data_IF_708645150637
#
_entry.id   IF_708645150637
#
_cell.length_a   1.000
_cell.length_b   1.000
_cell.length_c   1.000
_cell.angle_alpha   90.00
_cell.angle_beta   90.00
_cell.angle_gamma   90.00
#
_symmetry.space_group_name_H-M   'P 1'
#
loop_
_entity.id
_entity.type
_entity.pdbx_description
1 polymer ?
#
# COMPACT_ATOMS: atom_id res chain seq x y z
N UNK A 1 65.66 -20.39 -31.91
CA UNK A 1 65.02 -19.07 -32.30
C UNK A 1 63.51 -19.27 -32.27
N UNK A 2 63.42 -20.12 -33.59
CA UNK A 2 61.84 -20.44 -34.15
C UNK A 2 61.41 -21.20 -33.04
N UNK A 3 61.65 -22.23 -32.46
CA UNK A 3 60.69 -23.17 -30.96
C UNK A 3 60.64 -21.82 -30.14
N UNK A 4 61.30 -20.92 -29.39
CA UNK A 4 60.91 -20.44 -28.54
C UNK A 4 59.61 -19.77 -28.53
N UNK A 5 59.81 -18.96 -30.32
CA UNK A 5 58.45 -17.97 -30.73
C UNK A 5 57.20 -18.85 -30.68
N UNK A 6 57.44 -20.07 -31.06
CA UNK A 6 56.23 -21.33 -31.19
C UNK A 6 55.56 -21.22 -30.00
N UNK A 7 56.65 -21.42 -28.93
CA UNK A 7 55.82 -21.58 -27.56
C UNK A 7 55.56 -20.64 -26.79
N UNK A 8 56.20 -19.46 -27.35
CA UNK A 8 55.75 -18.01 -26.55
C UNK A 8 53.97 -17.93 -27.36
N UNK A 9 53.40 -17.76 -28.84
CA UNK A 9 52.57 -17.93 -29.21
C UNK A 9 51.59 -19.22 -29.37
N UNK A 10 51.82 -20.17 -28.58
CA UNK A 10 51.09 -21.38 -28.28
C UNK A 10 50.19 -20.41 -26.83
N UNK A 11 51.35 -19.87 -25.83
CA UNK A 11 50.59 -19.53 -24.45
C UNK A 11 50.25 -18.50 -24.87
N UNK A 12 50.24 -17.80 -25.78
CA UNK A 12 49.96 -16.44 -25.29
C UNK A 12 48.04 -16.74 -26.15
N UNK A 13 47.85 -17.82 -27.14
CA UNK A 13 46.54 -17.74 -28.23
C UNK A 13 46.04 -18.67 -26.87
N UNK A 14 46.22 -19.67 -26.50
CA UNK A 14 46.02 -20.39 -24.90
C UNK A 14 45.65 -19.52 -24.33
N UNK A 15 46.38 -18.34 -23.59
CA UNK A 15 45.69 -17.23 -22.57
C UNK A 15 44.65 -16.55 -23.13
N UNK A 16 44.45 -16.12 -23.95
CA UNK A 16 43.77 -15.31 -24.95
C UNK A 16 42.13 -16.73 -25.16
N UNK A 17 42.32 -17.44 -25.57
CA UNK A 17 41.08 -18.50 -25.75
C UNK A 17 40.55 -18.66 -24.09
N UNK A 18 41.63 -19.36 -23.42
CA UNK A 18 41.17 -19.49 -21.87
C UNK A 18 40.25 -17.91 -21.21
N UNK A 19 40.92 -16.56 -21.53
CA UNK A 19 40.26 -15.54 -20.98
C UNK A 19 39.37 -15.62 -21.82
N UNK A 20 38.63 -15.07 -22.54
CA UNK A 20 37.63 -15.32 -23.94
C UNK A 20 36.87 -16.39 -23.31
N UNK A 21 36.80 -17.77 -22.99
CA UNK A 21 36.21 -18.44 -22.64
C UNK A 21 35.56 -18.44 -20.91
N UNK A 22 36.22 -18.00 -20.51
CA UNK A 22 36.42 -17.61 -18.70
C UNK A 22 35.14 -16.58 -18.99
N UNK A 23 35.65 -15.69 -19.21
CA UNK A 23 34.40 -14.22 -19.87
C UNK A 23 32.82 -14.45 -20.48
N UNK A 24 33.13 -15.55 -21.54
CA UNK A 24 31.71 -16.15 -21.92
C UNK A 24 31.21 -16.94 -21.28
N UNK A 25 31.34 -17.34 -20.46
CA UNK A 25 30.84 -18.87 -20.14
C UNK A 25 30.73 -17.88 -18.57
N UNK A 26 31.16 -16.75 -18.00
CA UNK A 26 30.55 -15.75 -16.50
C UNK A 26 29.52 -15.15 -17.61
N UNK A 27 29.18 -14.38 -18.78
CA UNK A 27 28.26 -13.74 -19.21
C UNK A 27 27.23 -14.89 -19.26
N UNK A 28 27.45 -15.68 -19.51
CA UNK A 28 26.12 -16.73 -20.53
C UNK A 28 25.70 -17.12 -18.75
N UNK A 29 26.24 -17.72 -17.75
CA UNK A 29 25.84 -17.80 -16.81
C UNK A 29 25.51 -17.15 -15.94
N UNK A 30 25.59 -15.62 -16.08
CA UNK A 30 24.58 -14.69 -15.44
C UNK A 30 23.38 -14.47 -15.81
N UNK A 31 23.76 -14.32 -17.30
CA UNK A 31 22.32 -14.14 -18.34
C UNK A 31 21.40 -15.09 -17.50
N UNK A 32 21.60 -16.56 -17.58
CA UNK A 32 20.94 -17.69 -17.21
C UNK A 32 20.51 -17.56 -16.03
N UNK A 33 21.19 -17.11 -14.50
CA UNK A 33 21.00 -16.49 -13.30
C UNK A 33 20.02 -15.09 -13.17
N UNK A 34 20.31 -14.54 -14.01
CA UNK A 34 19.15 -13.54 -14.56
C UNK A 34 17.89 -14.00 -14.55
N UNK A 35 17.75 -14.91 -15.82
CA UNK A 35 15.95 -15.55 -16.13
C UNK A 35 15.59 -16.53 -15.10
N UNK A 36 16.85 -17.01 -14.24
CA UNK A 36 16.13 -18.06 -12.85
C UNK A 36 16.10 -17.15 -11.62
N UNK A 37 16.92 -16.13 -12.04
CA UNK A 37 15.85 -15.24 -10.48
C UNK A 37 14.92 -14.36 -11.20
N UNK A 38 14.63 -14.10 -12.35
CA UNK A 38 13.31 -13.39 -12.63
C UNK A 38 11.82 -14.77 -12.32
N UNK A 39 12.21 -15.97 -12.86
CA UNK A 39 10.99 -17.10 -12.60
C UNK A 39 10.94 -17.04 -11.76
N UNK A 40 11.87 -17.27 -10.71
CA UNK A 40 11.83 -17.53 -9.08
C UNK A 40 11.11 -16.23 -8.32
N UNK A 41 11.12 -15.57 -9.14
CA UNK A 41 10.21 -13.93 -8.60
C UNK A 41 8.75 -14.49 -9.09
N UNK A 42 8.64 -14.69 -10.26
CA UNK A 42 7.79 -15.01 -10.67
C UNK A 42 6.81 -15.94 -9.81
N UNK A 43 7.41 -17.01 -9.46
CA UNK A 43 6.40 -18.32 -8.74
C UNK A 43 6.45 -17.79 -7.54
N UNK A 44 7.04 -16.86 -6.47
CA UNK A 44 7.23 -16.51 -5.39
C UNK A 44 5.81 -15.40 -5.84
N UNK A 45 5.25 -14.64 -6.58
CA UNK A 45 4.42 -14.17 -6.40
C UNK A 45 2.86 -14.68 -6.81
N UNK A 46 2.78 -15.81 -7.76
CA UNK A 46 2.51 -16.95 -8.09
C UNK A 46 1.54 -17.28 -6.71
N UNK A 47 2.88 -17.82 -5.88
CA UNK A 47 2.13 -17.81 -4.27
C UNK A 47 1.56 -17.24 -3.75
N UNK A 48 2.41 -15.80 -3.70
CA UNK A 48 1.58 -14.55 -2.38
C UNK A 48 0.10 -14.37 -3.30
N UNK A 49 0.20 -14.51 -4.50
CA UNK A 49 -1.66 -14.40 -5.48
C UNK A 49 -2.36 -15.17 -4.30
N UNK A 50 -2.47 -16.34 -4.84
CA UNK A 50 -2.44 -17.67 -3.83
C UNK A 50 -2.86 -17.37 -2.67
N UNK A 51 -1.81 -17.25 -1.63
CA UNK A 51 -2.22 -16.44 -0.50
C UNK A 51 -3.53 -15.55 -0.08
N UNK A 52 -3.41 -14.42 -1.00
CA UNK A 52 -4.62 -13.61 -0.98
C UNK A 52 -5.91 -14.14 -1.32
N UNK A 53 -5.66 -14.97 -2.45
CA UNK A 53 -7.00 -16.02 -2.73
C UNK A 53 -7.95 -16.48 -1.26
N UNK A 54 -6.75 -17.26 -0.74
CA UNK A 54 -7.16 -18.14 -0.01
C UNK A 54 -7.42 -17.00 1.14
N UNK A 55 -6.95 -16.57 1.82
CA UNK A 55 -7.55 -14.64 2.82
C UNK A 55 -8.52 -14.61 2.66
N UNK A 56 -8.70 -13.86 1.48
CA UNK A 56 -10.31 -13.75 0.92
C UNK A 56 -11.30 -14.69 0.75
N UNK A 57 -11.04 -15.67 0.80
CA UNK A 57 -12.00 -17.26 0.73
C UNK A 57 -12.55 -17.25 2.74
N UNK A 58 -11.28 -17.43 3.26
CA UNK A 58 -11.24 -17.83 3.91
C UNK A 58 -11.85 -16.29 5.33
N UNK A 59 -11.56 -15.57 4.85
CA UNK A 59 -12.43 -13.93 5.61
C UNK A 59 -14.22 -14.35 5.03
N UNK A 60 -14.49 -14.93 4.08
CA UNK A 60 -15.92 -15.18 4.15
C UNK A 60 -16.96 -16.28 4.33
N UNK A 61 -15.83 -16.89 5.37
CA UNK A 61 -16.51 -18.19 6.02
C UNK A 61 -17.00 -17.37 7.42
N UNK A 62 -18.28 -17.94 8.08
CA UNK A 62 -18.12 -18.05 9.93
C UNK A 62 -17.68 -18.53 10.55
N UNK A 63 -16.50 -17.80 10.65
CA UNK A 63 -15.36 -18.30 11.40
C UNK A 63 -15.42 -17.31 13.05
N UNK A 64 -15.25 -18.11 13.96
CA UNK A 64 -15.37 -17.80 15.33
C UNK A 64 -14.70 -16.72 15.76
N UNK A 65 -15.20 -16.05 16.90
CA UNK A 65 -14.91 -14.87 17.73
C UNK A 65 -12.72 -15.60 17.58
N UNK A 66 -12.30 -14.65 17.29
CA UNK A 66 -10.58 -14.98 17.67
C UNK A 66 -9.85 -14.79 16.49
N UNK A 67 -10.65 -16.03 15.51
CA UNK A 67 -9.91 -16.36 14.01
C UNK A 67 -9.43 -15.20 13.44
N UNK A 68 -10.13 -13.76 13.43
CA UNK A 68 -9.76 -13.19 12.35
C UNK A 68 -8.30 -12.85 12.21
N UNK A 69 -7.55 -12.87 13.47
CA UNK A 69 -5.78 -12.62 13.40
C UNK A 69 -5.17 -13.78 13.27
N UNK A 70 -5.72 -14.70 12.98
CA UNK A 70 -4.96 -15.90 12.73
C UNK A 70 -5.03 -16.19 10.88
N UNK A 71 -6.39 -15.65 10.62
CA UNK A 71 -6.80 -15.02 9.14
C UNK A 71 -5.74 -14.33 8.21
N UNK A 72 -5.58 -13.48 9.48
CA UNK A 72 -4.61 -12.43 8.43
C UNK A 72 -2.56 -12.64 8.78
N UNK A 73 -2.80 -13.60 9.63
CA UNK A 73 -2.16 -14.02 9.08
C UNK A 73 -1.13 -15.03 7.85
N UNK A 74 -2.00 -15.36 7.09
CA UNK A 74 -2.27 -16.31 6.01
C UNK A 74 -1.44 -15.14 4.84
N UNK A 75 -1.82 -14.14 4.99
CA UNK A 75 -1.01 -12.99 3.74
C UNK A 75 0.06 -12.16 4.61
N UNK A 76 -0.05 -11.99 5.82
CA UNK A 76 0.80 -11.08 5.97
C UNK A 76 2.07 -11.58 6.92
N UNK A 77 2.22 -12.60 6.68
CA UNK A 77 3.11 -13.58 7.37
C UNK A 77 4.55 -13.77 6.31
N UNK A 78 5.62 -13.14 6.16
CA UNK A 78 6.62 -12.57 5.44
C UNK A 78 7.34 -14.72 4.88
N UNK A 79 7.03 -14.75 3.62
CA UNK A 79 7.39 -16.14 2.96
C UNK A 79 8.98 -16.59 2.67
N UNK A 80 9.21 -17.29 2.66
CA UNK A 80 10.22 -17.50 1.65
C UNK A 80 10.17 -18.82 1.57
N UNK A 81 11.26 -19.18 0.55
CA UNK A 81 11.45 -20.66 -0.43
C UNK A 81 12.99 -20.55 -0.81
N UNK A 82 13.65 -21.84 -0.31
CA UNK A 82 13.57 -22.62 0.90
C UNK A 82 13.53 -21.84 2.17
N UNK A 83 12.57 -22.83 3.09
CA UNK A 83 12.32 -22.04 4.69
C UNK A 83 13.30 -21.51 5.41
N UNK A 84 13.55 -20.43 6.06
CA UNK A 84 14.62 -20.23 7.01
C UNK A 84 15.09 -20.99 7.92
N UNK A 85 16.34 -21.57 7.99
CA UNK A 85 16.55 -21.92 9.41
C UNK A 85 17.22 -21.47 10.40
N UNK A 86 16.52 -21.30 11.72
CA UNK A 86 16.69 -20.56 12.42
C UNK A 86 17.65 -21.53 13.87
N UNK A 87 18.46 -20.70 14.61
CA UNK A 87 19.53 -21.32 15.26
C UNK A 87 18.90 -22.06 16.64
N UNK A 88 17.41 -21.65 16.92
CA UNK A 88 16.78 -22.80 17.72
C UNK A 88 15.92 -23.45 17.35
N UNK A 89 15.87 -23.71 15.28
CA UNK A 89 15.16 -24.95 14.80
C UNK A 89 15.53 -26.31 15.81
N UNK A 90 14.81 -27.10 15.75
CA UNK A 90 15.33 -28.82 16.15
C UNK A 90 16.28 -29.11 14.68
N UNK A 91 17.48 -30.35 15.51
CA UNK A 91 17.89 -30.73 14.31
C UNK A 91 16.59 -31.89 13.38
N UNK A 92 15.74 -32.63 14.15
CA UNK A 92 14.73 -32.95 12.86
C UNK A 92 13.94 -32.10 12.23
N UNK A 93 13.68 -30.44 12.56
CA UNK A 93 13.16 -29.99 11.56
C UNK A 93 14.01 -29.49 10.36
N UNK A 94 14.94 -29.32 10.94
CA UNK A 94 16.62 -28.86 10.05
C UNK A 94 16.49 -30.11 8.78
N UNK A 95 16.73 -31.00 9.35
CA UNK A 95 16.94 -32.46 7.88
C UNK A 95 15.67 -32.37 7.40
N UNK A 96 13.98 -31.78 8.12
CA UNK A 96 13.01 -32.31 7.14
C UNK A 96 12.99 -30.99 5.80
N UNK A 97 13.44 -29.81 6.49
CA UNK A 97 13.33 -29.04 5.65
C UNK A 97 14.27 -28.72 4.62
N UNK A 98 15.94 -28.93 5.07
CA UNK A 98 16.78 -29.49 3.80
C UNK A 98 16.12 -30.51 2.87
N UNK A 99 15.89 -31.75 3.50
CA UNK A 99 15.29 -32.97 2.80
C UNK A 99 14.05 -32.71 1.80
N UNK A 100 13.22 -31.59 2.03
CA UNK A 100 12.00 -30.88 1.02
C UNK A 100 12.53 -29.86 0.22
N UNK A 101 13.53 -29.00 0.26
CA UNK A 101 14.43 -28.04 -0.10
C UNK A 101 15.46 -29.11 -1.73
N UNK A 102 15.64 -30.19 -0.85
CA UNK A 102 17.21 -31.18 -1.95
C UNK A 102 15.83 -31.62 -2.75
N UNK A 103 14.22 -32.25 -2.19
CA UNK A 103 13.75 -33.25 -3.32
C UNK A 103 12.77 -32.33 -4.53
N UNK A 104 12.79 -30.81 -3.87
CA UNK A 104 12.15 -30.10 -4.65
C UNK A 104 12.79 -29.56 -6.21
N UNK A 105 11.72 -29.91 -7.20
CA UNK A 105 12.06 -29.54 -8.24
C UNK A 105 12.71 -28.22 -8.90
N UNK A 106 12.42 -27.67 -7.52
CA UNK A 106 12.47 -26.22 -8.51
C UNK A 106 14.00 -25.72 -7.29
N UNK A 107 15.26 -25.30 -8.41
CA UNK A 107 16.39 -25.23 -7.47
C UNK A 107 16.54 -23.67 -7.39
N UNK A 108 15.45 -22.65 -7.53
CA UNK A 108 15.53 -21.18 -7.51
C UNK A 108 15.32 -20.94 -5.72
N UNK A 109 15.52 -20.37 -5.21
CA UNK A 109 15.54 -19.38 -3.79
C UNK A 109 14.23 -17.90 -4.05
N UNK A 110 13.76 -17.66 -3.25
CA UNK A 110 12.90 -16.70 -3.49
C UNK A 110 12.01 -16.57 -1.88
N UNK A 111 11.79 -14.77 -1.70
CA UNK A 111 11.12 -14.31 -0.68
C UNK A 111 9.75 -13.79 -0.94
N UNK A 112 8.67 -13.55 0.13
CA UNK A 112 7.69 -12.49 -0.87
C UNK A 112 7.30 -11.54 0.95
N UNK A 113 6.93 -10.20 0.42
CA UNK A 113 6.14 -10.21 1.32
C UNK A 113 4.75 -9.46 0.96
N UNK A 114 3.69 -9.29 1.94
CA UNK A 114 2.34 -8.86 1.29
C UNK A 114 2.25 -8.09 2.31
N UNK A 115 2.04 -6.44 1.80
CA UNK A 115 1.20 -5.44 2.40
C UNK A 115 0.01 -5.14 2.40
N UNK A 116 -0.42 -4.61 3.18
CA UNK A 116 -1.91 -3.67 3.08
C UNK A 116 -1.97 -2.12 2.54
N UNK A 117 -2.20 -2.12 1.70
CA UNK A 117 -2.72 -1.23 0.51
C UNK A 117 -3.75 -0.30 0.93
N UNK A 118 -4.99 -1.01 1.36
CA UNK A 118 -6.33 -0.68 1.76
C UNK A 118 -6.16 0.53 2.90
N UNK A 119 -5.42 0.34 3.44
CA UNK A 119 -5.91 1.11 4.58
C UNK A 119 -4.70 2.44 5.08
N UNK A 120 -3.83 2.95 3.90
CA UNK A 120 -3.22 3.96 3.63
C UNK A 120 -3.87 4.92 2.85
N UNK A 121 -3.69 6.43 3.32
CA UNK A 121 -4.22 7.62 2.63
C UNK A 121 -4.22 7.41 0.90
N UNK A 122 -5.52 7.65 0.63
CA UNK A 122 -4.86 7.15 -1.10
C UNK A 122 -5.00 8.89 -1.44
N UNK A 123 -3.70 8.92 -2.04
CA UNK A 123 -3.22 10.49 -2.50
C UNK A 123 -4.31 11.16 -3.95
N UNK A 124 -5.23 10.17 -4.29
CA UNK A 124 -6.00 10.62 -5.89
C UNK A 124 -7.01 10.93 -5.38
N UNK A 125 -7.60 10.64 -3.95
CA UNK A 125 -9.00 11.04 -3.29
C UNK A 125 -8.61 12.64 -3.25
N UNK A 126 -7.33 13.42 -3.78
CA UNK A 126 -7.83 14.77 -3.52
C UNK A 126 -8.10 15.42 -4.75
N UNK A 127 -8.26 14.53 -5.63
CA UNK A 127 -8.91 15.25 -6.57
C UNK A 127 -10.66 14.00 -7.09
N UNK A 128 -10.74 13.41 -5.85
CA UNK A 128 -11.80 12.04 -5.71
C UNK A 128 -12.89 13.47 -6.87
N UNK A 129 -14.31 12.79 -7.02
CA UNK A 129 -15.85 13.56 -6.97
C UNK A 129 -16.41 14.03 -5.95
N UNK A 130 -16.20 13.32 -5.15
CA UNK A 130 -16.67 13.28 -3.95
C UNK A 130 -15.72 14.81 -3.13
N UNK A 131 -16.68 16.25 -3.04
CA UNK A 131 -16.28 16.57 -1.67
C UNK A 131 -16.07 16.32 -0.40
N UNK A 132 -16.33 15.36 0.13
CA UNK A 132 -15.87 14.55 1.45
C UNK A 132 -14.99 14.13 1.23
N UNK A 133 -14.63 13.31 0.59
CA UNK A 133 -13.31 12.85 0.26
C UNK A 133 -12.13 13.55 0.64
N UNK A 134 -12.41 14.53 -1.04
CA UNK A 134 -11.17 15.87 -1.23
C UNK A 134 -10.67 16.28 0.68
N UNK A 135 -11.69 17.08 0.79
CA UNK A 135 -11.54 17.57 1.80
C UNK A 135 -10.85 16.85 3.50
N UNK A 136 -11.66 15.66 3.53
CA UNK A 136 -10.87 14.79 4.48
C UNK A 136 -9.28 14.24 4.53
N UNK A 137 -8.92 13.70 2.77
CA UNK A 137 -7.89 13.51 2.50
C UNK A 137 -6.78 14.89 2.69
N UNK A 138 -7.35 15.82 2.17
CA UNK A 138 -6.27 17.45 2.68
C UNK A 138 -5.93 17.44 3.69
N UNK A 139 -6.88 17.94 4.78
CA UNK A 139 -6.62 17.55 6.01
C UNK A 139 -5.83 16.10 6.42
N UNK A 140 -5.73 14.91 6.38
CA UNK A 140 -5.51 14.12 6.95
C UNK A 140 -3.79 14.32 6.44
N UNK A 141 -3.78 14.50 5.35
CA UNK A 141 -2.38 14.69 4.31
C UNK A 141 -1.68 16.24 5.40
N UNK A 142 -2.20 16.97 5.46
CA UNK A 142 -2.15 18.50 6.57
C UNK A 142 -1.65 17.92 7.67
N UNK A 143 -2.15 17.00 8.43
CA UNK A 143 -2.05 16.60 9.80
C UNK A 143 -0.52 16.00 9.75
N UNK A 144 -0.13 15.14 8.96
CA UNK A 144 0.94 14.30 9.07
C UNK A 144 2.14 15.29 9.26
N UNK A 145 1.88 16.35 8.14
CA UNK A 145 2.91 17.86 8.55
C UNK A 145 2.90 18.21 9.78
N UNK A 146 1.75 18.70 10.56
CA UNK A 146 1.73 19.45 11.54
C UNK A 146 1.95 18.21 12.59
N UNK A 147 1.75 17.02 12.82
CA UNK A 147 2.29 16.31 13.25
C UNK A 147 4.31 15.86 13.82
N UNK A 148 4.50 16.36 12.32
CA UNK A 148 5.87 16.46 12.41
C UNK A 148 6.48 17.72 12.76
N UNK A 149 5.83 18.66 12.52
CA UNK A 149 6.71 20.07 12.79
C UNK A 149 6.32 19.78 15.03
N UNK A 150 5.28 19.76 14.89
CA UNK A 150 5.01 19.38 16.78
C UNK A 150 6.03 18.51 17.25
N UNK A 151 6.26 17.44 16.87
CA UNK A 151 7.51 16.43 17.68
C UNK A 151 8.57 16.29 17.22
N UNK A 152 9.15 17.21 15.97
CA UNK A 152 10.40 17.63 15.42
C UNK A 152 11.10 18.51 15.76
N UNK A 153 12.06 19.21 16.65
CA UNK A 153 12.09 20.49 16.63
C UNK A 153 13.16 20.94 15.66
N UNK A 154 13.99 20.26 14.92
CA UNK A 154 14.59 20.50 13.91
C UNK A 154 14.20 21.00 12.30
N UNK A 155 12.81 19.69 12.52
CA UNK A 155 11.92 20.06 11.37
C UNK A 155 11.05 21.11 11.55
N UNK A 156 10.98 21.68 12.44
CA UNK A 156 10.25 23.07 13.28
C UNK A 156 10.62 24.34 13.28
N UNK A 157 11.98 24.42 12.97
CA UNK A 157 13.08 25.07 13.19
C UNK A 157 12.99 25.71 11.94
N UNK A 158 13.40 24.79 10.98
CA UNK A 158 13.27 25.06 9.26
C UNK A 158 11.84 25.25 8.84
N UNK A 159 10.75 24.67 8.89
CA UNK A 159 9.66 24.92 8.55
C UNK A 159 8.36 25.59 8.93
N UNK A 160 8.44 26.19 10.18
CA UNK A 160 7.57 26.46 10.99
C UNK A 160 6.73 27.76 10.19
N UNK A 161 7.41 28.38 9.14
CA UNK A 161 6.67 29.13 8.31
C UNK A 161 6.40 29.26 7.08
N UNK A 162 6.86 27.34 6.97
CA UNK A 162 6.41 26.73 5.38
C UNK A 162 4.68 26.73 5.20
N UNK A 163 4.25 26.88 3.91
CA UNK A 163 3.03 26.93 3.99
C UNK A 163 2.56 25.50 3.33
N UNK A 164 2.43 24.48 4.11
CA UNK A 164 1.92 22.73 3.92
C UNK A 164 1.07 22.74 2.63
N UNK A 165 -0.40 23.89 3.18
CA UNK A 165 -1.46 23.97 2.50
C UNK A 165 -1.18 23.69 1.40
N UNK A 166 -0.68 24.95 0.78
CA UNK A 166 0.04 25.23 -1.03
C UNK A 166 0.63 24.16 -1.14
N UNK A 167 1.24 23.79 -0.87
CA UNK A 167 1.76 22.08 -1.40
C UNK A 167 0.96 21.36 -1.61
N UNK A 168 0.00 20.94 -0.59
CA UNK A 168 -1.13 19.74 -0.71
C UNK A 168 -2.07 20.60 -1.58
N UNK A 169 -2.16 21.58 -2.26
CA UNK A 169 -2.82 21.83 -3.24
C UNK A 169 -2.48 21.90 -4.17
N UNK A 170 -1.04 21.68 -4.41
CA UNK A 170 -0.49 21.31 -5.90
C UNK A 170 -0.54 20.11 -6.18
N UNK A 171 -0.10 19.58 -4.90
CA UNK A 171 -0.39 17.91 -5.30
C UNK A 171 -2.27 17.67 -6.04
N UNK A 172 -2.77 17.96 -5.41
CA UNK A 172 -4.48 18.42 -6.06
C UNK A 172 -4.47 19.05 -7.45
N UNK A 173 -3.61 20.05 -7.76
CA UNK A 173 -3.67 20.52 -9.11
C UNK A 173 -3.13 20.13 -9.93
N UNK A 174 -2.21 18.93 -9.47
CA UNK A 174 -1.26 17.69 -10.27
C UNK A 174 -2.67 16.67 -10.86
N UNK A 175 -3.53 16.75 -10.50
CA UNK A 175 -4.65 15.94 -11.16
C UNK A 175 -5.92 16.38 -11.39
N UNK A 176 -6.22 17.66 -10.75
CA UNK A 176 -7.45 18.26 -11.41
C UNK A 176 -7.67 18.29 -12.80
N UNK A 177 -8.68 18.49 -13.53
CA UNK A 177 -9.12 18.79 -14.49
C UNK A 177 -9.51 20.59 -15.17
N UNK A 178 -9.88 21.18 -14.20
CA UNK A 178 -9.67 22.65 -13.91
C UNK A 178 -8.58 23.39 -14.08
N UNK A 179 -8.34 24.39 -14.66
CA UNK A 179 -7.47 25.42 -15.17
C UNK A 179 -7.10 26.67 -13.65
N UNK A 180 -7.95 26.65 -13.47
CA UNK A 180 -7.51 27.49 -11.72
C UNK A 180 -6.72 26.54 -11.07
N UNK A 181 -5.79 26.82 -10.18
CA UNK A 181 -5.68 26.74 -8.85
C UNK A 181 -6.29 26.62 -7.57
N UNK A 182 -6.09 25.67 -6.47
CA UNK A 182 -6.37 25.97 -5.36
C UNK A 182 -5.81 27.36 -4.49
N UNK A 183 -4.72 27.12 -5.30
CA UNK A 183 -3.52 28.20 -4.42
C UNK A 183 -4.13 29.81 -5.08
N UNK A 184 -5.19 29.98 -5.85
CA UNK A 184 -5.39 31.37 -6.93
C UNK A 184 -4.63 31.42 -8.07
N UNK A 185 -5.12 31.73 -9.31
CA UNK A 185 -4.84 31.92 -10.53
C UNK A 185 -4.83 30.97 -11.03
N UNK A 186 -3.77 31.06 -12.48
CA UNK A 186 -3.88 29.41 -13.45
C UNK A 186 -2.81 28.34 -12.60
N UNK A 187 -3.44 27.19 -12.31
CA UNK A 187 -2.22 26.50 -11.99
C UNK A 187 -0.91 26.11 -13.04
N UNK A 188 -0.93 25.79 -14.29
CA UNK A 188 -0.05 25.72 -14.90
C UNK A 188 1.29 26.62 -14.70
N UNK A 189 0.79 28.21 -14.09
CA UNK A 189 2.02 28.76 -13.83
C UNK A 189 3.34 28.18 -12.78
N UNK A 190 2.53 27.14 -11.86
CA UNK A 190 3.11 26.60 -10.72
C UNK A 190 4.21 25.44 -11.33
N UNK A 191 3.87 24.94 -12.56
CA UNK A 191 4.49 23.72 -13.28
C UNK A 191 5.21 24.23 -14.54
N UNK A 192 5.41 25.21 -14.82
CA UNK A 192 5.51 25.70 -15.93
C UNK A 192 7.34 25.17 -16.32
N UNK A 193 7.96 24.70 -15.18
CA UNK A 193 9.64 24.37 -15.27
C UNK A 193 9.76 23.03 -15.97
N UNK A 194 8.42 22.53 -16.00
CA UNK A 194 8.35 20.47 -16.06
C UNK A 194 7.98 20.72 -17.15
N UNK A 195 7.73 21.64 -18.00
CA UNK A 195 7.45 21.64 -19.78
C UNK A 195 5.93 21.98 -19.82
N UNK A 196 5.57 22.09 -20.85
CA UNK A 196 4.15 22.57 -21.60
C UNK A 196 2.83 21.30 -21.07
N UNK A 197 3.28 19.92 -20.97
CA UNK A 197 2.72 19.07 -20.82
C UNK A 197 2.05 18.52 -19.35
N UNK A 198 2.29 19.44 -18.20
CA UNK A 198 2.37 19.97 -17.20
C UNK A 198 0.94 20.85 -16.23
N UNK A 199 0.26 20.94 -15.60
CA UNK A 199 0.54 19.31 -15.05
C UNK A 199 -0.51 18.15 -16.20
N UNK A 200 -0.64 17.23 -15.71
CA UNK A 200 -0.98 16.26 -16.77
C UNK A 200 -2.22 15.84 -16.38
N UNK A 201 -3.17 16.33 -15.62
CA UNK A 201 -4.77 16.69 -15.07
C UNK A 201 -5.19 15.72 -15.05
N UNK A 202 -4.61 13.98 -14.54
CA UNK A 202 -5.03 13.06 -14.32
C UNK A 202 -4.45 12.52 -12.98
N UNK A 203 -5.05 11.68 -12.24
CA UNK A 203 -4.06 10.62 -11.07
C UNK A 203 -3.01 10.11 -11.26
N UNK A 204 -2.34 10.13 -9.66
CA UNK A 204 -0.94 9.69 -10.19
C UNK A 204 -1.32 7.82 -10.62
N UNK A 205 0.02 7.85 -11.38
CA UNK A 205 -0.17 6.23 -11.60
C UNK A 205 1.09 5.29 -11.07
N UNK A 206 2.23 6.33 -10.55
CA UNK A 206 3.11 5.44 -9.69
C UNK A 206 3.27 6.75 -8.32
N UNK A 207 3.82 6.29 -7.13
CA UNK A 207 3.91 7.04 -6.39
C UNK A 207 4.62 7.97 -6.06
N UNK A 208 5.80 7.34 -7.21
CA UNK A 208 6.92 8.37 -7.83
C UNK A 208 6.90 9.67 -8.39
N UNK A 209 5.57 9.80 -8.95
CA UNK A 209 5.37 11.05 -9.95
C UNK A 209 5.08 12.55 -9.00
N UNK A 210 4.72 11.62 -7.42
CA UNK A 210 4.33 13.19 -6.40
C UNK A 210 5.98 13.62 -6.38
N UNK A 211 6.93 13.51 -6.72
CA UNK A 211 8.39 13.98 -6.35
C UNK A 211 8.41 15.14 -7.49
N UNK A 212 7.71 15.28 -8.92
CA UNK A 212 7.89 15.87 -9.55
C UNK A 212 6.60 17.44 -9.39
N UNK A 213 5.88 17.27 -7.98
CA UNK A 213 4.96 18.16 -7.61
C UNK A 213 5.94 19.53 -7.00
N UNK A 214 6.00 20.31 -7.40
CA UNK A 214 6.38 21.62 -7.35
C UNK A 214 6.49 22.29 -5.75
N UNK A 215 7.56 22.40 -5.11
CA UNK A 215 7.91 22.48 -3.66
C UNK A 215 7.48 21.14 -2.78
N UNK A 216 7.70 19.99 -3.69
CA UNK A 216 8.01 18.42 -3.02
C UNK A 216 9.29 18.36 -2.63
N UNK A 217 9.88 18.27 -1.19
CA UNK A 217 11.55 17.67 -1.21
C UNK A 217 11.39 16.24 -1.17
N UNK A 218 12.40 15.53 -0.85
CA UNK A 218 13.01 14.44 -1.12
C UNK A 218 12.38 13.92 0.69
N UNK A 219 12.45 15.11 1.69
CA UNK A 219 12.39 15.16 3.09
C UNK A 219 10.73 14.94 3.25
N UNK A 220 9.55 15.67 2.82
CA UNK A 220 8.49 15.92 2.77
C UNK A 220 7.79 14.78 2.16
N UNK A 221 8.65 14.09 0.58
CA UNK A 221 8.01 12.83 0.28
C UNK A 221 7.99 11.34 1.35
N UNK A 222 9.56 11.46 1.70
CA UNK A 222 10.14 10.64 2.33
C UNK A 222 9.21 10.47 3.89
N UNK A 223 8.45 11.41 4.30
CA UNK A 223 7.36 11.61 5.41
C UNK A 223 6.29 11.00 4.93
N UNK A 224 5.61 11.40 3.64
CA UNK A 224 4.49 11.03 3.67
C UNK A 224 4.33 9.59 2.85
N UNK A 225 4.84 9.17 2.12
CA UNK A 225 5.26 7.87 1.11
C UNK A 225 4.64 6.57 2.61
N UNK A 226 5.23 6.21 3.65
CA UNK A 226 4.54 5.38 4.38
C UNK A 226 3.14 5.36 4.86
N UNK A 227 2.56 6.33 4.65
CA UNK A 227 1.41 6.40 5.16
C UNK A 227 0.09 6.88 3.84
N UNK A 228 0.59 6.61 3.10
CA UNK A 228 0.21 7.09 1.35
C UNK A 228 0.26 6.32 0.43
N UNK A 229 -0.69 6.36 -0.52
CA UNK A 229 -0.35 5.06 -1.46
C UNK A 229 -1.68 5.53 -2.58
N UNK A 230 -1.56 4.96 -3.65
CA UNK A 230 -2.59 5.47 -4.88
C UNK A 230 -3.26 4.36 -5.22
N UNK A 231 -3.82 3.30 -4.15
CA UNK A 231 -4.24 1.94 -4.46
C UNK A 231 -5.30 1.42 -3.48
N UNK A 232 -5.62 2.70 -2.90
CA UNK A 232 -5.98 2.98 -1.28
C UNK A 232 -7.71 2.14 -1.62
N UNK A 233 -8.42 2.20 -0.17
CA UNK A 233 -9.58 1.38 -0.09
C UNK A 233 -10.87 2.54 -0.33
N UNK A 234 -10.43 4.13 -0.38
CA UNK A 234 -11.42 5.00 -0.13
C UNK A 234 -11.59 4.99 1.69
N UNK A 235 -11.35 3.64 2.65
CA UNK A 235 -11.87 3.93 3.85
C UNK A 235 -10.67 3.41 4.53
N UNK A 236 -10.52 3.85 5.97
CA UNK A 236 -9.04 3.55 6.72
C UNK A 236 -10.18 2.07 7.72
N UNK A 237 -8.92 1.28 7.77
CA UNK A 237 -9.28 0.10 7.97
C UNK A 237 -8.30 0.22 9.86
N UNK A 238 -8.96 0.64 10.76
CA UNK A 238 -8.26 0.66 12.21
C UNK A 238 -7.41 -0.38 13.12
N UNK A 239 -8.20 -1.90 11.64
CA UNK A 239 -7.29 -3.01 12.35
C UNK A 239 -5.83 -3.37 11.80
N UNK A 240 -5.74 -3.01 10.55
CA UNK A 240 -4.24 -2.96 9.79
C UNK A 240 -3.46 -0.86 9.77
N UNK A 241 -4.19 -0.17 9.65
CA UNK A 241 -3.52 1.04 9.58
C UNK A 241 -2.34 1.30 10.06
N UNK A 242 -1.10 1.30 9.60
CA UNK A 242 -0.37 2.23 10.81
C UNK A 242 -0.56 2.95 11.30
N UNK A 243 0.42 3.14 12.63
CA UNK A 243 0.12 4.07 13.83
C UNK A 243 0.20 5.78 13.15
N UNK A 244 1.06 6.01 12.16
CA UNK A 244 0.92 7.43 11.27
C UNK A 244 -0.25 7.66 10.37
N UNK A 245 -0.62 6.49 10.25
CA UNK A 245 -1.86 7.10 9.30
C UNK A 245 -2.95 6.81 10.44
N UNK A 246 -3.24 6.06 11.79
CA UNK A 246 -4.21 6.16 12.47
C UNK A 246 -3.60 7.44 13.48
N UNK A 247 -3.04 8.31 13.03
CA UNK A 247 -2.22 9.48 14.19
C UNK A 247 -2.52 10.85 12.86
N UNK A 248 -2.79 10.53 11.86
CA UNK A 248 -3.20 11.92 10.45
C UNK A 248 -5.16 11.65 10.51
N UNK A 249 -5.48 10.82 11.25
CA UNK A 249 -6.85 10.78 11.08
C UNK A 249 -7.47 12.03 11.99
N UNK A 250 -6.86 12.76 12.64
CA UNK A 250 -7.44 14.03 13.45
C UNK A 250 -5.87 14.73 14.03
N UNK A 251 -5.94 15.72 14.49
CA UNK A 251 -4.55 16.96 14.60
C UNK A 251 -4.66 16.47 16.27
N UNK A 252 -5.66 16.51 17.03
CA UNK A 252 -5.54 15.85 18.81
C UNK A 252 -5.40 14.78 18.57
N UNK A 253 -5.04 13.89 17.51
CA UNK A 253 -4.42 12.41 17.75
C UNK A 253 -2.84 12.16 18.71
N UNK A 254 -2.93 11.77 19.64
CA UNK A 254 -1.83 12.12 20.38
C UNK A 254 -0.92 10.45 19.99
N UNK A 255 0.65 10.32 20.03
CA UNK A 255 1.10 9.65 19.58
C UNK A 255 0.98 8.25 20.71
N UNK A 256 0.84 8.36 21.97
CA UNK A 256 0.19 7.20 23.52
C UNK A 256 -1.55 6.79 22.74
N UNK A 257 -2.03 7.57 22.48
CA UNK A 257 -3.75 6.82 21.92
C UNK A 257 -3.51 6.24 20.53
N UNK A 258 -2.91 6.50 19.65
CA UNK A 258 -2.81 5.88 18.45
C UNK A 258 -1.80 4.33 18.88
N UNK A 259 -0.27 4.73 19.88
CA UNK A 259 -0.01 3.48 19.95
C UNK A 259 -0.98 2.35 20.93
N UNK A 260 -1.90 2.95 21.29
CA UNK A 260 -2.80 2.15 22.35
C UNK A 260 -3.82 1.96 21.65
N UNK A 261 -4.14 2.43 20.65
CA UNK A 261 -5.23 2.16 19.59
C UNK A 261 -4.85 0.43 18.94
N UNK A 262 -3.38 0.71 18.39
CA UNK A 262 -2.41 -0.93 17.70
C UNK A 262 -2.37 -1.86 18.94
N UNK A 263 -2.05 -1.61 20.23
CA UNK A 263 -1.48 -2.53 21.03
C UNK A 263 -3.12 -2.88 21.45
N UNK A 264 -4.31 -2.12 21.73
CA UNK A 264 -5.46 -2.61 21.66
C UNK A 264 -5.90 -4.08 20.50
N UNK A 265 -5.59 -3.65 19.40
CA UNK A 265 -6.11 -4.58 18.20
C UNK A 265 -5.32 -5.79 17.91
N UNK A 266 -4.01 -5.70 18.59
CA UNK A 266 -3.40 -7.09 18.51
C UNK A 266 -3.27 -7.71 20.18
N UNK A 267 -4.20 -7.44 20.88
CA UNK A 267 -4.42 -8.24 22.15
C UNK A 267 -5.87 -8.55 22.83
N UNK A 268 -5.85 -9.77 22.32
CA UNK A 268 -7.66 -9.81 23.15
C UNK A 268 -7.94 -9.33 24.46
N UNK A 269 -6.74 -9.42 25.17
CA UNK A 269 -7.23 -8.87 26.79
C UNK A 269 -7.33 -7.25 26.87
N UNK A 270 -6.90 -6.44 25.97
CA UNK A 270 -7.09 -5.03 26.01
C UNK A 270 -8.01 -5.13 25.01
N UNK A 271 -8.79 -5.48 24.73
CA UNK A 271 -10.51 -5.16 23.55
C UNK A 271 -10.09 -5.88 21.94
N UNK A 272 -9.51 -6.24 21.92
CA UNK A 272 -8.93 -7.16 20.26
C UNK A 272 -9.44 -5.65 19.60
N UNK A 273 -9.66 -6.37 18.10
CA UNK A 273 -9.96 -5.84 16.96
C UNK A 273 -11.14 -5.05 17.01
N UNK A 274 -11.03 -3.94 16.69
CA UNK A 274 -11.94 -3.17 16.07
C UNK A 274 -13.42 -3.69 15.69
N UNK A 275 -14.59 -3.18 15.76
CA UNK A 275 -15.66 -4.20 15.02
C UNK A 275 -16.81 -3.00 14.92
N UNK A 276 -17.25 -3.79 13.73
CA UNK A 276 -18.57 -3.10 13.47
C UNK A 276 -19.05 -3.81 11.69
N UNK A 277 -20.11 -3.66 11.37
CA UNK A 277 -20.41 -4.71 10.18
C UNK A 277 -20.71 -3.10 8.95
N UNK A 278 -20.74 -1.95 9.58
CA UNK A 278 -21.06 -0.38 8.73
C UNK A 278 -19.82 0.21 9.10
N UNK A 279 -19.70 1.50 7.75
CA UNK A 279 -18.37 2.21 7.74
C UNK A 279 -18.55 3.29 9.60
N UNK A 280 -19.82 3.26 9.83
CA UNK A 280 -20.47 4.11 10.99
C UNK A 280 -20.06 3.52 12.28
N UNK A 281 -20.44 2.27 12.66
CA UNK A 281 -20.37 1.24 13.50
C UNK A 281 -18.47 1.45 13.65
N UNK A 282 -17.49 0.80 12.78
CA UNK A 282 -16.44 0.73 12.54
C UNK A 282 -16.07 1.86 13.62
N UNK A 283 -15.94 3.16 12.68
CA UNK A 283 -15.84 4.30 13.60
C UNK A 283 -15.98 4.66 14.37
N UNK A 284 -17.28 4.07 15.00
CA UNK A 284 -17.82 4.64 16.65
C UNK A 284 -17.03 3.47 17.85
N UNK A 285 -16.72 2.60 17.07
CA UNK A 285 -16.33 1.61 18.24
C UNK A 285 -14.64 2.34 18.21
N UNK A 286 -13.77 2.64 17.02
CA UNK A 286 -12.49 2.98 17.06
C UNK A 286 -13.09 4.44 17.89
N UNK A 287 -13.61 4.82 17.58
CA UNK A 287 -13.89 6.77 18.64
C UNK A 287 -14.22 6.63 20.19
N UNK A 288 -14.84 5.45 20.32
CA UNK A 288 -14.94 5.60 21.65
C UNK A 288 -14.14 5.29 22.31
N UNK A 289 -13.23 4.55 21.58
CA UNK A 289 -11.70 3.92 22.74
C UNK A 289 -10.89 5.10 22.55
N UNK A 290 -10.72 5.79 21.59
CA UNK A 290 -10.29 6.85 21.76
C UNK A 290 -10.39 8.14 23.16
N UNK A 291 -11.55 8.39 22.81
CA UNK A 291 -11.98 9.49 23.37
C UNK A 291 -12.01 8.75 24.78
N UNK A 292 -11.71 7.92 24.86
CA UNK A 292 -11.75 6.96 26.71
C UNK A 292 -9.99 6.98 27.06
N UNK A 293 -9.13 7.50 26.19
CA UNK A 293 -7.98 8.09 26.49
C UNK A 293 -7.82 9.41 26.59
N UNK A 294 -8.92 10.04 26.67
CA UNK A 294 -8.75 11.51 26.93
C UNK A 294 -8.67 12.45 25.35
N UNK A 295 -8.28 12.03 24.84
CA UNK A 295 -8.49 12.66 23.20
C UNK A 295 -10.30 13.05 22.77
N UNK A 296 -9.95 14.71 22.24
CA UNK A 296 -11.38 15.28 22.12
C UNK A 296 -10.72 15.11 20.29
N UNK A 297 -12.11 14.50 19.89
CA UNK A 297 -11.58 14.29 18.20
C UNK A 297 -12.49 15.39 17.49
N UNK A 298 -12.12 15.95 16.52
CA UNK A 298 -13.18 17.23 15.57
C UNK A 298 -14.13 16.54 15.08
N UNK A 299 -15.05 17.17 14.91
CA UNK A 299 -16.25 16.61 14.31
C UNK A 299 -16.06 16.36 12.59
N UNK A 300 -14.88 16.98 12.19
CA UNK A 300 -14.84 16.32 11.19
C UNK A 300 -14.40 14.56 10.94
N UNK A 301 -13.79 13.83 11.90
CA UNK A 301 -13.81 12.79 12.27
C UNK A 301 -15.01 12.33 11.92
N UNK A 302 -15.75 12.38 12.34
CA UNK A 302 -17.33 11.88 11.81
C UNK A 302 -17.68 11.46 10.20
N UNK A 303 -16.66 11.99 9.41
CA UNK A 303 -16.87 11.96 8.18
C UNK A 303 -15.79 11.07 7.39
N UNK A 304 -15.31 10.83 8.15
CA UNK A 304 -14.24 9.56 7.85
C UNK A 304 -14.73 8.24 7.33
N UNK A 305 -13.88 7.81 6.64
CA UNK A 305 -14.77 6.30 6.05
C UNK A 305 -13.94 5.40 6.83
N UNK A 306 -14.16 4.51 7.04
CA UNK A 306 -13.93 3.49 7.96
C UNK A 306 -14.57 2.21 7.67
N UNK A 307 -13.36 1.09 7.49
CA UNK A 307 -13.88 -0.47 7.40
C UNK A 307 -13.48 -1.36 8.27
N UNK A 308 -14.19 -2.36 9.36
CA UNK A 308 -13.39 -2.92 10.18
C UNK A 308 -13.31 -4.45 9.76
N UNK A 309 -13.65 -4.62 8.09
CA UNK A 309 -13.96 -6.08 7.71
C UNK A 309 -12.17 -6.22 7.39
N UNK A 310 -12.48 -6.72 6.06
CA UNK A 310 -11.12 -7.73 5.75
C UNK A 310 -10.31 -6.54 4.81
N UNK A 311 -9.33 -7.02 4.70
CA UNK A 311 -8.11 -6.13 4.08
C UNK A 311 -8.20 -6.72 2.16
N UNK A 312 -8.75 -5.61 1.36
CA UNK A 312 -8.93 -6.00 -0.22
C UNK A 312 -7.77 -5.09 -1.02
N UNK A 313 -6.53 -4.46 -0.80
CA UNK A 313 -5.79 -4.26 -1.77
C UNK A 313 -4.48 -4.23 -0.87
N UNK A 314 -3.67 -4.82 -1.73
CA UNK A 314 -2.12 -5.19 -0.97
C UNK A 314 -1.49 -5.00 -2.40
N UNK A 315 -0.25 -4.25 -1.64
CA UNK A 315 1.27 -4.77 -2.51
C UNK A 315 1.69 -6.06 -1.87
N UNK A 316 2.45 -6.52 -3.21
CA UNK A 316 3.02 -7.83 -3.58
C UNK A 316 4.54 -7.32 -3.45
N UNK A 317 5.70 -7.50 -2.98
CA UNK A 317 7.38 -7.39 -3.17
C UNK A 317 7.86 -8.74 -3.23
N UNK A 318 7.85 -9.52 -4.08
CA UNK A 318 8.54 -11.04 -4.98
C UNK A 318 10.08 -10.62 -5.16
N UNK A 319 10.97 -11.49 -4.30
CA UNK A 319 11.92 -11.22 -4.92
C UNK A 319 12.65 -13.19 -5.17
N UNK A 320 13.37 -12.41 -6.11
CA UNK A 320 14.13 -14.16 -6.54
C UNK A 320 15.53 -13.86 -6.40
N UNK A 321 15.76 -14.99 -6.32
CA UNK A 321 17.57 -14.95 -5.93
C UNK A 321 18.12 -16.64 -6.58
N UNK A 322 18.80 -16.24 -7.17
CA UNK A 322 20.12 -17.30 -8.07
C UNK A 322 21.39 -17.13 -7.53
N UNK A 323 21.75 -18.44 -7.44
CA UNK A 323 23.70 -17.98 -6.92
C UNK A 323 23.81 -17.91 -5.66
N UNK A 324 25.31 -17.50 -5.26
CA UNK A 324 25.79 -17.63 -4.08
C UNK A 324 26.86 -16.62 -4.55
N UNK A 325 27.01 -16.13 -2.77
CA UNK A 325 28.54 -14.87 -3.23
C UNK A 325 28.44 -13.89 -4.08
N UNK A 326 29.61 -13.54 -4.60
CA UNK A 326 29.32 -12.16 -5.84
C UNK A 326 28.96 -12.47 -7.01
N UNK A 327 28.67 -13.65 -7.21
CA UNK A 327 27.66 -13.80 -8.43
C UNK A 327 26.23 -14.30 -8.13
N UNK A 328 25.69 -13.92 -7.18
CA UNK A 328 24.19 -13.89 -6.88
C UNK A 328 23.44 -13.11 -7.56
N UNK A 329 22.28 -13.71 -8.24
CA UNK A 329 21.54 -12.41 -9.17
C UNK A 329 20.51 -12.68 -8.52
N UNK A 330 19.64 -10.94 -7.79
CA UNK A 330 18.55 -11.13 -7.43
C UNK A 330 17.00 -10.23 -8.46
N UNK A 331 15.92 -10.78 -8.43
CA UNK A 331 15.31 -10.00 -9.17
C UNK A 331 13.97 -9.53 -8.34
N UNK A 332 13.33 -8.42 -8.22
CA UNK A 332 12.29 -8.20 -7.57
C UNK A 332 11.15 -7.58 -8.52
N UNK A 333 10.05 -8.39 -8.32
CA UNK A 333 9.12 -7.86 -8.97
C UNK A 333 7.85 -6.89 -7.44
N UNK A 334 6.90 -6.59 -8.32
CA UNK A 334 5.98 -4.88 -7.45
C UNK A 334 4.80 -5.14 -7.88
N UNK A 335 4.15 -5.89 -7.42
CA UNK A 335 2.79 -6.18 -7.93
C UNK A 335 1.81 -5.61 -6.87
N UNK A 336 0.53 -4.52 -7.05
CA UNK A 336 -0.29 -4.11 -6.58
C UNK A 336 -1.84 -4.96 -6.90
N UNK A 337 -2.71 -5.18 -5.89
CA UNK A 337 -3.57 -5.77 -6.01
C UNK A 337 -4.88 -5.37 -5.68
N UNK A 338 -5.95 -5.00 -6.27
CA UNK A 338 -6.81 -3.97 -5.97
C UNK A 338 -8.41 -4.94 -6.52
N UNK A 339 -9.25 -4.43 -5.39
CA UNK A 339 -10.77 -4.63 -5.27
C UNK A 339 -11.31 -3.10 -6.39
N UNK A 340 -11.35 -3.26 -7.72
CA UNK A 340 -11.75 -1.97 -7.96
C UNK A 340 -13.15 -1.74 -8.07
N UNK A 341 -14.24 -2.71 -7.83
CA UNK A 341 -15.59 -2.39 -8.01
C UNK A 341 -15.87 -1.98 -6.56
N UNK A 342 -15.15 -2.67 -5.53
CA UNK A 342 -15.29 -2.04 -3.91
C UNK A 342 -14.91 -0.46 -4.30
N UNK A 343 -14.11 -0.56 -4.42
CA UNK A 343 -13.56 1.51 -4.46
C UNK A 343 -14.57 2.05 -5.34
N UNK A 344 -14.79 2.05 -6.57
CA UNK A 344 -15.81 2.38 -6.74
C UNK A 344 -17.05 2.62 -6.19
N UNK A 345 -17.69 1.81 -5.82
CA UNK A 345 -18.74 1.28 -5.21
C UNK A 345 -18.61 1.96 -3.32
N UNK A 346 -17.74 2.28 -3.35
CA UNK A 346 -17.22 3.40 -1.58
C UNK A 346 -17.85 4.76 -2.33
N UNK A 347 -16.67 4.86 -3.22
CA UNK A 347 -17.04 6.60 -4.19
C UNK A 347 -18.14 6.89 -4.50
N UNK A 348 -19.22 6.05 -4.82
CA UNK A 348 -20.37 6.38 -5.73
C UNK A 348 -21.11 6.19 -4.06
N UNK A 349 -21.32 5.80 -3.01
CA UNK A 349 -22.13 6.20 -2.08
C UNK A 349 -21.86 7.14 -1.07
N UNK A 350 -21.09 7.93 -1.40
CA UNK A 350 -20.10 9.12 -0.80
C UNK A 350 -20.90 10.17 -1.82
N UNK A 351 -20.70 10.10 -2.87
CA UNK A 351 -22.08 10.90 -4.35
C UNK A 351 -23.30 11.15 -3.55
N UNK A 352 -23.96 9.22 -3.75
CA UNK A 352 -25.27 9.57 -3.35
C UNK A 352 -25.53 10.06 -1.94
N UNK A 353 -24.96 9.90 -0.53
CA UNK A 353 -24.86 10.94 0.40
C UNK A 353 -24.97 12.37 0.23
N UNK A 354 -24.19 13.10 -0.57
CA UNK A 354 -23.53 13.97 -0.66
C UNK A 354 -24.75 15.02 -1.67
N UNK A 355 -25.34 13.92 -3.27
CA UNK A 355 -26.21 14.24 -3.60
C UNK A 355 -27.57 14.21 -2.22
N UNK A 356 -27.96 14.04 -1.57
CA UNK A 356 -28.94 13.36 -0.87
C UNK A 356 -29.03 14.44 0.19
N UNK A 357 -27.91 15.20 0.59
CA UNK A 357 -27.23 16.27 1.63
C UNK A 357 -27.77 17.74 0.89
N UNK A 358 -27.35 18.12 -0.30
CA UNK A 358 -27.80 18.85 -1.12
C UNK A 358 -29.35 19.08 -1.67
N UNK A 359 -29.90 18.03 -1.56
CA UNK A 359 -31.40 17.81 -2.33
C UNK A 359 -32.05 18.59 -0.61
N UNK A 360 -31.56 18.09 0.35
CA UNK A 360 -32.32 18.46 1.38
C UNK A 360 -31.71 19.87 1.72
N UNK A 361 -30.39 20.55 1.83
CA UNK A 361 -30.72 21.38 2.16
C UNK A 361 -31.58 22.72 0.60
N UNK A 362 -31.76 22.14 -0.02
CA UNK A 362 -32.67 22.95 -1.25
C UNK A 362 -34.11 22.90 -0.84
N UNK A 363 -34.85 22.36 -0.10
CA UNK A 363 -36.12 21.70 -0.14
C UNK A 363 -37.11 22.85 1.27
N UNK A 364 -38.06 23.09 0.74
CA UNK A 364 -39.35 24.45 0.98
C UNK A 364 -40.10 23.38 1.85
N UNK A 365 -40.53 24.09 2.68
CA UNK A 365 -41.56 22.90 3.40
C UNK A 365 -43.18 22.83 3.01
N UNK A 366 -43.00 21.54 2.30
CA UNK A 366 -44.59 21.18 2.01
C UNK A 366 -44.43 20.34 0.61
N UNK A 367 -44.21 18.79 0.50
CA UNK A 367 -44.77 17.77 0.41
C UNK A 367 -44.86 16.54 1.23
N UNK A 368 -45.67 16.09 1.02
CA UNK A 368 -45.90 15.00 2.20
C UNK A 368 -45.46 13.73 1.54
N UNK A 369 -44.66 13.05 2.60
CA UNK A 369 -43.70 11.54 1.88
C UNK A 369 -44.94 10.56 1.04
N UNK A 370 -44.38 10.56 0.06
CA UNK A 370 -44.98 8.80 -0.48
C UNK A 370 -45.27 8.29 0.47
N UNK A 371 -46.11 6.91 0.19
CA UNK A 371 -46.38 5.91 1.78
C UNK A 371 -44.92 5.62 1.44
N UNK A 372 -44.46 4.58 2.76
CA UNK A 372 -43.47 4.29 3.15
C UNK A 372 -43.96 2.74 2.44
N UNK A 373 -43.18 2.48 1.33
CA UNK A 373 -42.87 1.16 0.86
C UNK A 373 -42.18 0.61 1.48
N UNK A 374 -42.14 -0.69 2.12
CA UNK A 374 -41.50 -1.23 3.47
C UNK A 374 -39.92 -1.19 2.88
N UNK A 375 -39.21 -0.71 3.34
CA UNK A 375 -37.82 -0.81 3.32
C UNK A 375 -37.36 -2.13 3.79
N UNK A 376 -37.02 -3.17 2.76
CA UNK A 376 -36.18 -4.41 2.36
C UNK A 376 -35.21 -3.48 2.59
N UNK A 377 -34.38 -3.91 3.64
CA UNK A 377 -32.95 -3.82 3.92
C UNK A 377 -31.82 -4.13 2.92
N UNK A 378 -30.92 -3.87 2.46
CA UNK A 378 -30.26 -4.57 1.20
C UNK A 378 -29.60 -5.28 1.75
N UNK A 379 -30.27 -6.99 2.14
CA UNK A 379 -29.74 -8.16 2.06
C UNK A 379 -28.51 -7.64 1.89
N UNK A 380 -27.31 -7.92 2.19
CA UNK A 380 -25.80 -7.71 2.02
C UNK A 380 -25.72 -8.94 0.89
N UNK A 381 -25.82 -8.84 -0.21
CA UNK A 381 -25.70 -10.26 -0.80
C UNK A 381 -23.78 -9.97 -1.05
N UNK A 382 -23.16 -10.62 -0.24
CA UNK A 382 -22.03 -10.68 -0.14
C UNK A 382 -21.45 -11.04 -1.66
N UNK A 383 -20.96 -9.85 -2.18
CA UNK A 383 -20.57 -10.12 -4.10
C UNK A 383 -19.47 -10.91 -4.13
N UNK A 384 -19.88 -12.08 -5.04
CA UNK A 384 -19.34 -13.19 -5.17
C UNK A 384 -17.71 -13.11 -5.75
N UNK A 385 -16.50 -13.78 -4.67
CA UNK A 385 -15.39 -13.96 -5.05
C UNK A 385 -15.17 -13.76 -6.80
N UNK A 386 -14.69 -12.85 -7.43
CA UNK A 386 -13.99 -13.31 -8.96
C UNK A 386 -13.77 -14.49 -9.57
N UNK A 387 -13.73 -15.43 -9.97
CA UNK A 387 -13.48 -16.54 -10.59
C UNK A 387 -12.13 -16.52 -10.84
N UNK A 388 -11.12 -17.15 -10.65
CA UNK A 388 -9.63 -16.44 -10.81
C UNK A 388 -8.75 -16.44 -9.34
N UNK A 389 -7.44 -15.79 -10.45
CA UNK A 389 -6.35 -15.41 -9.77
C UNK A 389 -6.91 -14.11 -8.91
N UNK A 390 -6.74 -13.04 -8.08
CA UNK A 390 -6.35 -11.77 -7.95
C UNK A 390 -6.70 -11.13 -9.03
N UNK A 391 -7.56 -10.09 -9.45
CA UNK A 391 -6.73 -9.18 -10.08
C UNK A 391 -5.16 -7.84 -9.58
N UNK A 392 -3.94 -8.42 -10.45
CA UNK A 392 -3.40 -7.13 -10.19
C UNK A 392 -3.60 -6.02 -11.44
N UNK A 393 -2.96 -4.62 -10.53
CA UNK A 393 -3.69 -3.38 -11.14
C UNK A 393 -2.77 -2.65 -12.06
N UNK A 394 -0.94 -2.91 -11.25
CA UNK A 394 -0.06 -2.71 -11.25
C UNK A 394 1.13 -3.52 -11.55
N UNK A 395 2.73 -3.45 -11.97
CA UNK A 395 3.03 -4.74 -12.16
C UNK A 395 4.12 -3.50 -12.55
N UNK A 396 5.16 -4.03 -11.73
CA UNK A 396 6.81 -3.54 -11.87
C UNK A 396 8.28 -4.39 -11.80
N UNK A 397 9.23 -4.90 -12.85
CA UNK A 397 10.54 -5.10 -12.35
C UNK A 397 11.48 -4.56 -12.37
N UNK A 398 12.61 -4.83 -11.38
CA UNK A 398 13.71 -4.72 -11.11
C UNK A 398 14.58 -5.71 -11.44
#
# INVERSE_FOLDING_TARGET
MLAMTTLILMIWVASEVSTDSTIEYVVNSQEINRIKAFYSARSSLDLALLRIKVYQQASRMPLPPGFAQQINMIWSFPFAWPLPIAAETSLAAKDDIEGAAKASIFDGQYTHTITDEGSKLDINDLASPSKTLREITKKQVLTIFEGKLQNDDKFREVYANYNFTELVNRIADWMSDKNSSENGGDKRQAFRELGENFPPNRGFRTLDEMRLVPGMTEEFFNLMSPSITIYGSKAINPNTAAKDVLKSLDPNMTDDAARDAVERRDDEDKGGQYKGASSDECRTDYKNFIEGRGVRLNPDFDKIPFQCDTVVNFKIEAIGMTGSGKGAVQKKITAYVMNVQKAAATIKSYLDKERKEAEAAQGQPGQRPPPQTGQTSPTKTQEALPKGRPRIVYWSEQ
#
